data_IF_540131165446
#
_entry.id   IF_540131165446
#
_cell.length_a   1.000
_cell.length_b   1.000
_cell.length_c   1.000
_cell.angle_alpha   90.00
_cell.angle_beta   90.00
_cell.angle_gamma   90.00
#
_symmetry.space_group_name_H-M   'P 1'
#
loop_
_entity.id
_entity.type
_entity.pdbx_description
1 polymer ?
#
# COMPACT_ATOMS: atom_id res chain seq x y z
N UNK A 1 31.76 3.90 -2.41
CA UNK A 1 30.13 3.94 -2.52
C UNK A 1 29.96 2.43 -2.56
N UNK A 2 29.74 1.38 -1.68
CA UNK A 2 29.13 0.48 -1.97
C UNK A 2 27.66 0.11 -2.95
N UNK A 3 28.38 -0.59 -3.91
CA UNK A 3 27.38 -1.01 -4.98
C UNK A 3 26.43 -1.62 -4.54
N UNK A 4 26.04 -2.56 -3.50
CA UNK A 4 25.27 -3.05 -2.65
C UNK A 4 24.45 -2.15 -2.33
N UNK A 5 24.84 -1.07 -1.23
CA UNK A 5 23.86 -0.08 -1.25
C UNK A 5 23.06 0.85 -2.02
N UNK A 6 23.82 1.22 -3.01
CA UNK A 6 23.27 2.08 -4.13
C UNK A 6 22.20 1.18 -5.29
N UNK A 7 22.61 -0.14 -5.17
CA UNK A 7 21.70 -0.86 -6.18
C UNK A 7 20.30 -0.74 -4.97
N UNK A 8 20.05 -1.19 -3.85
CA UNK A 8 19.29 -1.44 -2.58
C UNK A 8 18.19 -0.12 -2.78
N UNK A 9 19.41 0.96 -2.72
CA UNK A 9 18.08 2.45 -2.35
C UNK A 9 17.85 2.76 -3.72
N UNK A 10 17.87 2.22 -5.12
CA UNK A 10 17.26 2.29 -6.38
C UNK A 10 16.17 1.84 -6.19
N UNK A 11 16.18 0.20 -6.07
CA UNK A 11 15.20 -0.80 -6.26
C UNK A 11 14.21 -0.14 -5.17
N UNK A 12 14.29 0.22 -3.54
CA UNK A 12 13.91 0.99 -2.96
C UNK A 12 12.79 2.40 -3.42
N UNK A 13 13.62 2.97 -4.24
CA UNK A 13 12.97 4.35 -4.66
C UNK A 13 12.13 3.79 -6.09
N UNK A 14 12.60 2.70 -6.67
CA UNK A 14 11.87 2.13 -7.74
C UNK A 14 10.19 1.52 -7.20
N UNK A 15 10.50 0.94 -6.06
CA UNK A 15 9.18 0.43 -5.48
C UNK A 15 8.33 1.35 -4.82
N UNK A 16 9.05 2.61 -3.99
CA UNK A 16 7.81 3.68 -3.55
C UNK A 16 7.59 3.84 -5.26
N UNK A 17 7.95 4.71 -6.00
CA UNK A 17 7.44 5.07 -6.60
C UNK A 17 6.12 4.29 -7.44
N UNK A 18 6.42 3.01 -7.99
CA UNK A 18 5.95 2.52 -8.36
C UNK A 18 4.65 2.07 -7.59
N UNK A 19 4.61 1.72 -6.25
CA UNK A 19 3.64 1.67 -5.10
C UNK A 19 2.67 3.38 -5.58
N UNK A 20 3.09 4.45 -5.04
CA UNK A 20 2.78 5.55 -4.65
C UNK A 20 1.74 6.22 -5.93
N UNK A 21 2.89 6.34 -7.11
CA UNK A 21 2.79 5.94 -8.34
C UNK A 21 1.09 5.12 -8.86
N UNK A 22 1.45 4.13 -8.87
CA UNK A 22 -0.10 3.45 -9.24
C UNK A 22 -0.98 3.94 -8.39
N UNK A 23 -1.08 4.14 -6.81
CA UNK A 23 -2.02 4.19 -6.19
C UNK A 23 -2.73 5.60 -6.57
N UNK A 24 -1.64 6.51 -6.85
CA UNK A 24 -2.07 7.70 -7.40
C UNK A 24 -3.08 7.49 -8.65
N UNK A 25 -2.24 6.92 -9.33
CA UNK A 25 -3.07 6.52 -10.94
C UNK A 25 -4.26 5.58 -10.92
N UNK A 26 -4.33 5.12 -9.77
CA UNK A 26 -5.51 4.03 -9.78
C UNK A 26 -6.59 4.90 -9.00
N UNK A 27 -6.53 6.17 -8.05
CA UNK A 27 -7.71 6.55 -7.69
C UNK A 27 -8.04 7.71 -8.11
N UNK A 28 -6.86 8.37 -8.62
CA UNK A 28 -7.24 9.60 -9.74
C UNK A 28 -7.46 9.82 -10.97
N UNK A 29 -7.23 8.48 -12.00
CA UNK A 29 -7.04 8.30 -13.43
C UNK A 29 -7.78 7.47 -13.56
N UNK A 30 -7.74 6.43 -13.12
CA UNK A 30 -8.83 5.26 -13.78
C UNK A 30 -10.17 4.92 -12.76
N UNK A 31 -10.49 4.93 -11.71
CA UNK A 31 -11.22 5.28 -11.40
C UNK A 31 -12.52 6.36 -11.36
N UNK A 32 -11.87 7.42 -11.92
CA UNK A 32 -13.02 8.57 -12.69
C UNK A 32 -13.07 8.40 -14.34
N UNK A 33 -12.26 7.46 -14.91
CA UNK A 33 -12.13 7.12 -16.03
C UNK A 33 -13.85 6.46 -16.41
N UNK A 34 -13.40 4.82 -15.48
CA UNK A 34 -14.56 4.13 -14.97
C UNK A 34 -16.18 4.42 -15.00
N UNK A 35 -16.01 6.00 -14.23
CA UNK A 35 -17.57 6.26 -13.83
C UNK A 35 -18.57 6.60 -15.46
N UNK A 36 -17.56 7.25 -16.16
CA UNK A 36 -17.69 6.99 -17.43
C UNK A 36 -18.44 6.02 -18.40
N UNK A 37 -17.97 4.83 -18.14
CA UNK A 37 -18.21 3.53 -18.73
C UNK A 37 -19.59 2.66 -18.22
N UNK A 38 -20.00 2.35 -19.39
CA UNK A 38 -20.89 1.36 -18.61
C UNK A 38 -20.85 0.57 -17.63
N UNK A 39 -21.37 0.14 -17.03
CA UNK A 39 -21.20 -0.41 -15.25
C UNK A 39 -20.49 -2.19 -15.62
N UNK A 40 -20.99 -2.76 -16.43
CA UNK A 40 -20.51 -3.97 -16.76
C UNK A 40 -19.12 -4.31 -17.27
N UNK A 41 -19.01 -2.86 -18.04
CA UNK A 41 -17.78 -3.20 -19.19
C UNK A 41 -16.36 -2.02 -18.06
N UNK A 42 -17.08 -1.22 -17.10
CA UNK A 42 -16.29 -0.71 -16.23
C UNK A 42 -15.71 -1.68 -14.96
N UNK A 43 -16.82 -2.97 -14.81
CA UNK A 43 -16.57 -3.73 -13.82
C UNK A 43 -15.21 -4.87 -14.60
N UNK A 44 -15.15 -4.94 -16.00
CA UNK A 44 -14.48 -5.95 -16.36
C UNK A 44 -12.95 -5.44 -16.33
N UNK A 45 -13.32 -3.97 -16.66
CA UNK A 45 -11.90 -3.12 -17.12
C UNK A 45 -11.62 -3.18 -15.50
N UNK A 46 -11.98 -2.84 -14.30
CA UNK A 46 -12.02 -3.07 -12.84
C UNK A 46 -10.97 -4.43 -12.82
N UNK A 47 -12.01 -5.44 -12.72
CA UNK A 47 -11.53 -6.78 -12.47
C UNK A 47 -9.88 -6.94 -12.92
N UNK A 48 -9.46 -6.58 -14.09
CA UNK A 48 -8.26 -6.69 -15.06
C UNK A 48 -6.89 -5.81 -14.47
N UNK A 49 -7.74 -4.77 -14.60
CA UNK A 49 -6.29 -3.73 -13.92
C UNK A 49 -6.20 -3.55 -12.30
N UNK A 50 -7.23 -4.06 -11.59
CA UNK A 50 -7.01 -4.49 -10.23
C UNK A 50 -6.27 -5.80 -10.09
N UNK A 51 -6.19 -6.66 -10.95
CA UNK A 51 -5.46 -7.94 -10.57
C UNK A 51 -3.95 -7.44 -10.99
N UNK A 52 -3.71 -7.18 -12.00
CA UNK A 52 -2.31 -6.53 -12.28
C UNK A 52 -1.46 -5.94 -11.45
N UNK A 53 -2.68 -4.55 -11.17
CA UNK A 53 -1.75 -3.84 -10.05
C UNK A 53 -1.76 -4.25 -8.80
N UNK A 54 -2.58 -5.40 -8.19
CA UNK A 54 -2.32 -6.01 -6.60
C UNK A 54 -0.88 -6.85 -6.77
N UNK A 55 -0.52 -7.40 -7.83
CA UNK A 55 0.55 -7.55 -7.82
C UNK A 55 2.19 -6.72 -7.69
N UNK A 56 1.97 -5.80 -8.35
CA UNK A 56 2.56 -4.43 -8.15
C UNK A 56 2.75 -4.16 -6.52
N UNK A 57 1.69 -4.48 -5.95
CA UNK A 57 1.69 -3.55 -4.62
C UNK A 57 1.96 -4.82 -3.64
N UNK A 58 1.74 -5.22 -3.75
CA UNK A 58 2.98 -6.76 -3.19
C UNK A 58 4.52 -6.65 -3.21
N UNK A 59 4.34 -6.79 -4.50
CA UNK A 59 6.28 -6.93 -4.59
C UNK A 59 6.74 -5.60 -4.28
N UNK A 60 5.81 -4.54 -4.14
CA UNK A 60 6.14 -3.35 -4.15
C UNK A 60 6.57 -2.58 -2.44
N UNK A 61 5.30 -3.11 -1.60
CA UNK A 61 5.42 -3.55 -0.26
C UNK A 61 6.50 -4.29 0.50
N UNK A 62 6.71 -5.65 -0.21
CA UNK A 62 7.88 -6.41 0.15
C UNK A 62 9.32 -5.77 -0.01
N UNK A 63 9.32 -5.40 -1.31
CA UNK A 63 10.72 -4.75 -1.66
C UNK A 63 11.37 -3.32 -1.00
N UNK A 64 10.00 -2.58 -0.60
CA UNK A 64 10.10 -1.65 0.08
C UNK A 64 10.93 -2.29 1.45
N UNK A 65 10.23 -2.87 2.58
CA UNK A 65 10.62 -3.24 3.65
C UNK A 65 12.08 -3.99 3.70
N UNK A 66 12.23 -4.55 2.68
CA UNK A 66 13.29 -5.70 2.61
C UNK A 66 14.65 -4.59 2.11
N UNK A 67 14.66 -3.87 1.28
CA UNK A 67 15.49 -2.73 0.74
C UNK A 67 15.26 -1.70 2.27
N UNK A 68 14.36 -1.17 2.97
CA UNK A 68 14.41 -0.52 3.95
C UNK A 68 15.29 -1.28 5.30
N UNK A 69 15.37 -2.46 5.77
CA UNK A 69 15.69 -2.98 6.56
C UNK A 69 17.39 -2.83 5.93
N UNK A 70 17.86 -3.29 5.12
CA UNK A 70 18.67 -3.54 4.55
C UNK A 70 19.91 -2.45 4.64
N UNK A 71 19.28 -1.01 4.34
CA UNK A 71 19.77 0.28 4.35
C UNK A 71 19.95 0.38 5.55
N UNK A 72 19.38 0.14 6.78
CA UNK A 72 19.60 0.47 7.90
C UNK A 72 20.51 -0.63 9.11
N UNK A 73 20.45 -1.61 8.25
CA UNK A 73 21.84 -2.91 8.48
C UNK A 73 23.24 -1.93 8.04
N UNK A 74 23.13 -2.11 7.12
CA UNK A 74 24.61 -1.51 6.09
C UNK A 74 24.88 0.20 6.99
N UNK A 75 23.92 1.04 7.35
CA UNK A 75 23.95 2.31 8.21
C UNK A 75 24.33 1.96 9.36
N UNK A 76 25.07 0.65 9.95
CA UNK A 76 25.20 0.43 11.27
C UNK A 76 23.94 0.58 12.57
N UNK A 77 22.63 0.95 11.85
CA UNK A 77 21.51 1.03 12.59
C UNK A 77 20.65 -0.14 12.94
N UNK A 78 20.95 -1.18 12.65
CA UNK A 78 20.52 -2.22 13.51
C UNK A 78 21.84 -3.16 13.68
N UNK A 79 21.40 -3.96 14.80
CA UNK A 79 21.94 -5.16 15.38
C UNK A 79 23.84 -4.61 16.04
N UNK A 80 23.41 -3.50 16.70
CA UNK A 80 24.74 -3.12 17.34
C UNK A 80 24.65 -3.53 18.96
N UNK A 81 24.79 -2.66 19.72
CA UNK A 81 25.09 -3.76 21.10
C UNK A 81 23.54 -3.83 21.56
N UNK A 82 22.58 -3.06 20.75
CA UNK A 82 21.33 -3.48 21.06
C UNK A 82 20.45 -3.55 20.27
N UNK A 83 19.64 -4.09 20.16
CA UNK A 83 18.87 -4.60 18.85
C UNK A 83 18.42 -3.36 17.65
N UNK A 84 18.11 -1.72 18.88
CA UNK A 84 17.99 -0.62 18.06
C UNK A 84 19.23 0.29 18.56
N UNK A 85 20.04 0.96 17.86
CA UNK A 85 21.18 1.54 18.18
C UNK A 85 20.61 3.37 18.50
N UNK A 86 21.37 4.27 18.87
CA UNK A 86 20.98 5.21 19.63
C UNK A 86 20.21 6.03 18.39
N UNK A 87 20.14 6.76 17.43
CA UNK A 87 19.60 7.36 16.39
C UNK A 87 17.93 6.90 15.92
N UNK A 88 17.47 5.15 16.40
CA UNK A 88 16.41 4.55 16.13
C UNK A 88 15.65 4.77 17.70
N UNK A 89 16.03 5.21 18.82
CA UNK A 89 15.21 5.58 19.98
C UNK A 89 14.16 6.31 19.85
N UNK A 90 13.29 6.74 20.73
CA UNK A 90 12.39 7.23 20.27
C UNK A 90 13.14 8.46 21.01
N UNK A 91 13.71 8.94 21.76
CA UNK A 91 14.61 9.70 21.83
C UNK A 91 14.90 10.77 20.48
N UNK A 92 15.65 10.44 19.64
CA UNK A 92 15.70 10.65 18.56
C UNK A 92 14.78 11.09 17.13
N UNK A 93 14.86 12.43 16.51
CA UNK A 93 13.67 12.92 15.95
C UNK A 93 13.43 11.65 14.37
N UNK A 94 15.19 11.50 14.37
CA UNK A 94 15.56 10.02 13.07
C UNK A 94 14.28 8.76 13.25
N UNK A 95 14.46 8.72 14.56
CA UNK A 95 13.81 7.27 14.94
C UNK A 95 12.43 7.25 14.98
N UNK A 96 11.80 8.38 15.59
CA UNK A 96 10.42 8.93 15.72
C UNK A 96 9.86 8.97 14.62
N UNK A 97 10.67 9.40 13.75
CA UNK A 97 10.09 9.51 11.99
C UNK A 97 10.21 8.44 11.10
N UNK A 98 11.04 6.92 11.72
CA UNK A 98 11.70 6.00 11.25
C UNK A 98 10.42 4.93 11.20
N UNK A 99 10.17 5.53 12.99
CA UNK A 99 9.11 4.45 13.73
C UNK A 99 7.95 4.99 12.75
N UNK A 100 7.33 5.68 12.94
CA UNK A 100 5.90 6.60 12.14
C UNK A 100 6.20 5.99 10.57
N UNK A 101 6.83 5.90 9.87
CA UNK A 101 6.77 5.58 8.55
C UNK A 101 6.96 4.23 8.72
N UNK A 102 7.66 3.14 9.27
CA UNK A 102 7.03 1.88 9.58
C UNK A 102 5.63 1.39 10.08
N UNK A 103 4.82 2.38 11.30
CA UNK A 103 3.93 2.08 11.28
C UNK A 103 2.60 2.17 9.89
N UNK A 104 3.18 3.79 9.31
CA UNK A 104 2.29 3.66 8.15
C UNK A 104 2.24 2.69 7.17
N UNK A 105 3.59 2.09 6.60
CA UNK A 105 3.73 0.22 5.83
C UNK A 105 3.23 -0.29 6.75
N UNK A 106 2.99 -0.67 8.19
CA UNK A 106 2.14 -1.76 8.78
C UNK A 106 0.69 -1.83 8.42
N UNK A 107 0.40 -0.65 8.42
CA UNK A 107 -0.89 -0.19 7.86
C UNK A 107 -1.59 -0.02 6.67
N UNK A 108 -1.08 0.13 5.51
CA UNK A 108 -0.68 -0.14 4.03
C UNK A 108 -0.59 -1.61 3.94
N UNK A 109 0.20 -2.43 4.49
CA UNK A 109 0.26 -3.86 4.61
C UNK A 109 -1.10 -4.35 5.07
N UNK A 110 -1.73 -3.86 6.00
CA UNK A 110 -2.58 -4.45 6.49
C UNK A 110 -4.22 -3.92 5.78
N UNK A 111 -4.17 -3.28 5.05
CA UNK A 111 -5.11 -2.56 4.24
C UNK A 111 -5.33 -3.45 2.46
N UNK A 112 -4.10 -3.73 2.39
CA UNK A 112 -3.62 -4.31 1.11
C UNK A 112 -4.17 -5.88 1.25
N UNK A 113 -3.96 -6.40 2.51
CA UNK A 113 -4.44 -8.07 2.95
C UNK A 113 -5.89 -7.72 2.72
N UNK A 114 -6.50 -6.83 3.56
CA UNK A 114 -8.06 -6.76 3.45
C UNK A 114 -8.57 -6.24 2.29
N UNK A 115 -7.97 -5.52 1.69
CA UNK A 115 -8.63 -5.81 0.07
C UNK A 115 -8.37 -7.26 -1.10
N UNK A 116 -7.26 -7.52 -0.99
CA UNK A 116 -6.77 -8.99 -1.13
C UNK A 116 -7.52 -10.19 -1.11
N UNK A 117 -7.72 -10.27 0.48
CA UNK A 117 -8.05 -11.59 1.15
C UNK A 117 -9.56 -11.81 1.54
N UNK A 118 -10.44 -10.55 1.70
CA UNK A 118 -11.71 -10.10 2.37
C UNK A 118 -12.39 -9.56 1.17
N UNK A 119 -11.96 -8.16 0.65
CA UNK A 119 -12.96 -7.65 -0.50
C UNK A 119 -13.12 -8.20 -1.59
N UNK A 120 -11.92 -8.31 -1.98
CA UNK A 120 -11.84 -8.48 -3.27
C UNK A 120 -12.57 -9.86 -3.82
N UNK A 121 -12.50 -11.32 -3.04
CA UNK A 121 -13.66 -12.19 -3.25
C UNK A 121 -14.60 -12.23 -2.91
N UNK A 122 -15.59 -11.04 -1.96
CA UNK A 122 -17.03 -10.15 -2.25
C UNK A 122 -17.25 -9.65 -3.46
N UNK A 123 -16.24 -9.15 -3.94
CA UNK A 123 -16.95 -8.40 -5.08
C UNK A 123 -17.07 -8.92 -6.80
N UNK A 124 -15.94 -10.05 -6.36
CA UNK A 124 -15.64 -11.20 -7.82
C UNK A 124 -16.99 -12.14 -7.78
N UNK A 125 -17.66 -12.48 -6.87
CA UNK A 125 -18.57 -13.64 -5.93
C UNK A 125 -19.39 -13.17 -6.96
N UNK A 126 -19.84 -14.74 -8.05
CA UNK A 126 -21.01 -14.65 -8.91
C UNK A 126 -22.26 -15.09 -8.11
N UNK A 127 -23.01 -14.51 -8.19
CA UNK A 127 -24.68 -14.96 -7.47
C UNK A 127 -24.89 -16.45 -8.54
N UNK A 128 -25.36 -16.72 -7.15
CA UNK A 128 -25.51 -18.21 -7.83
C UNK A 128 -27.16 -18.15 -8.49
N UNK A 129 -27.72 -19.43 -9.55
CA UNK A 129 -28.51 -19.27 -10.17
C UNK A 129 -29.44 -20.07 -9.41
N UNK A 130 -30.58 -19.16 -9.21
CA UNK A 130 -31.52 -20.05 -8.29
C UNK A 130 -32.13 -19.55 -6.65
N UNK A 131 -30.98 -18.04 -6.50
CA UNK A 131 -30.94 -17.36 -5.54
C UNK A 131 -32.27 -16.66 -4.90
N UNK A 132 -33.06 -16.63 -3.97
CA UNK A 132 -34.52 -15.87 -3.43
C UNK A 132 -33.81 -14.58 -3.76
N UNK A 133 -35.14 -14.07 -3.85
CA UNK A 133 -35.48 -12.39 -4.33
C UNK A 133 -34.45 -12.06 -2.86
N UNK A 134 -34.65 -12.45 -1.62
CA UNK A 134 -33.40 -11.74 -0.34
C UNK A 134 -32.61 -12.09 -0.57
N UNK A 135 -32.20 -12.87 -0.64
CA UNK A 135 -30.36 -13.73 -1.31
C UNK A 135 -29.73 -12.97 -2.01
N UNK A 136 -30.87 -12.23 -3.28
CA UNK A 136 -30.29 -11.60 -4.31
C UNK A 136 -30.08 -10.30 -3.70
N UNK A 137 -30.92 -9.64 -2.84
CA UNK A 137 -30.57 -8.21 -2.23
C UNK A 137 -29.21 -8.33 -0.86
N UNK A 138 -29.12 -9.32 -0.58
CA UNK A 138 -28.45 -9.46 0.62
C UNK A 138 -27.09 -9.65 0.15
N UNK A 139 -26.69 -10.20 -1.24
CA UNK A 139 -25.61 -10.43 -2.01
C UNK A 139 -24.93 -9.25 -2.65
N UNK A 140 -26.25 -8.40 -2.73
CA UNK A 140 -25.60 -6.84 -3.50
C UNK A 140 -25.27 -5.73 -2.26
N UNK A 141 -26.34 -5.83 -1.10
CA UNK A 141 -25.40 -5.05 -0.49
C UNK A 141 -24.69 -5.49 0.24
N UNK A 142 -23.94 -6.60 0.59
CA UNK A 142 -22.63 -6.78 0.42
C UNK A 142 -21.18 -6.37 -0.28
N UNK A 143 -21.73 -6.44 -1.67
CA UNK A 143 -21.00 -5.82 -2.64
C UNK A 143 -20.85 -4.73 -2.23
N UNK A 144 -21.88 -3.78 -2.64
CA UNK A 144 -22.11 -1.82 -2.39
C UNK A 144 -21.18 -1.91 -0.92
N UNK A 145 -21.06 -2.26 0.23
CA UNK A 145 -20.75 -2.53 1.25
C UNK A 145 -19.05 -2.61 1.07
N UNK A 146 -18.97 -3.62 0.35
CA UNK A 146 -16.99 -3.83 0.42
C UNK A 146 -16.83 -3.05 -0.91
N UNK A 147 -17.37 -2.62 -1.63
CA UNK A 147 -16.50 -1.46 -2.31
C UNK A 147 -16.89 -0.40 -1.91
N UNK A 148 -17.57 0.21 -0.92
CA UNK A 148 -17.25 1.65 -0.42
C UNK A 148 -16.18 1.54 0.71
N UNK A 149 -16.18 0.46 1.29
CA UNK A 149 -14.68 0.11 1.99
C UNK A 149 -13.72 -0.01 1.33
N UNK A 150 -13.38 -0.45 0.05
CA UNK A 150 -12.08 -0.42 -0.83
C UNK A 150 -11.97 0.93 -1.43
N UNK A 151 -12.82 1.43 -1.87
CA UNK A 151 -12.79 2.91 -1.73
C UNK A 151 -11.77 3.68 -0.66
N UNK A 152 -12.72 3.75 0.84
CA UNK A 152 -12.44 4.41 1.59
C UNK A 152 -10.56 3.50 1.87
N UNK A 153 -10.61 2.72 2.02
CA UNK A 153 -8.61 2.28 2.22
C UNK A 153 -8.10 2.51 0.77
N UNK A 154 -8.06 2.46 -0.32
CA UNK A 154 -7.62 3.00 -0.76
C UNK A 154 -6.96 4.79 -0.79
N UNK A 155 -8.13 5.59 -0.52
CA UNK A 155 -7.90 6.67 -0.50
C UNK A 155 -6.61 7.24 0.99
N UNK A 156 -7.36 6.21 1.93
CA UNK A 156 -6.61 6.24 3.22
C UNK A 156 -4.61 5.55 2.81
N UNK A 157 -4.68 5.13 2.08
CA UNK A 157 -3.43 4.55 1.46
C UNK A 157 -2.23 5.04 0.62
N UNK A 158 -3.65 6.16 -0.05
CA UNK A 158 -2.55 7.20 -0.89
C UNK A 158 -2.34 8.17 -0.24
N UNK A 159 -2.94 8.45 1.05
CA UNK A 159 -3.09 9.40 2.23
C UNK A 159 -1.78 9.16 2.82
N UNK A 160 -1.81 8.09 3.33
CA UNK A 160 -0.23 7.83 4.23
C UNK A 160 0.52 7.41 3.08
N UNK A 161 0.91 7.18 2.30
CA UNK A 161 2.44 6.46 0.97
C UNK A 161 2.44 8.18 0.86
N UNK A 162 1.66 9.33 0.35
CA UNK A 162 2.52 10.62 0.19
C UNK A 162 2.97 10.90 1.40
N UNK A 163 2.40 10.96 2.71
CA UNK A 163 2.37 10.94 3.80
C UNK A 163 4.36 10.60 4.12
N UNK A 164 4.49 9.46 4.06
CA UNK A 164 5.19 8.45 3.75
C UNK A 164 6.36 9.02 3.08
N UNK A 165 6.46 9.87 1.79
CA UNK A 165 7.57 10.27 1.07
C UNK A 165 7.65 11.65 1.80
N UNK A 166 7.22 12.46 2.25
CA UNK A 166 7.45 13.33 2.90
C UNK A 166 8.36 13.11 4.08
N UNK A 167 8.19 12.35 4.88
CA UNK A 167 9.11 11.85 6.24
C UNK A 167 10.24 11.17 5.57
N UNK A 168 10.15 10.37 4.16
CA UNK A 168 11.34 9.88 4.30
C UNK A 168 11.98 10.98 3.78
N UNK A 169 12.06 11.83 3.00
CA UNK A 169 12.37 13.09 2.28
C UNK A 169 12.88 13.60 3.48
N UNK A 170 12.62 13.87 4.53
CA UNK A 170 12.94 14.23 5.64
C UNK A 170 14.04 14.08 7.00
N UNK A 171 13.90 12.34 6.59
CA UNK A 171 14.89 11.52 7.01
C UNK A 171 15.93 11.87 6.73
N UNK A 172 16.72 13.16 5.65
CA UNK A 172 17.96 13.23 4.77
C UNK A 172 18.45 14.71 5.78
N UNK A 173 17.69 15.42 6.54
CA UNK A 173 17.20 16.33 7.21
C UNK A 173 17.67 16.27 8.54
N UNK A 174 17.86 14.67 9.06
CA UNK A 174 17.36 14.59 10.55
C UNK A 174 16.09 14.00 11.24
N UNK A 175 15.03 14.17 10.19
CA UNK A 175 13.99 13.48 10.97
C UNK A 175 13.07 14.87 10.78
N UNK A 176 11.65 14.83 10.64
CA UNK A 176 10.46 15.67 11.15
C UNK A 176 10.08 15.92 12.53
N UNK A 177 10.09 14.26 12.84
CA UNK A 177 8.96 13.98 14.09
C UNK A 177 10.10 14.36 15.70
#
# INVERSE_FOLDING_TARGET
MDWSLLIASFIHDLALAAYVGGAIAMEFILAPAQASIPPAQAQIMGEKSSGRFLILVWVSLILILLTGIYRLYWRGLLFGESFLVAPLTWDYSYGRTLLVMTVFWCILMINGALITFIFRPILSGKMQAGSSQSQGRDAMDAKMKAATWVQNLTRVDVGLAVATILLGASLSRGGLL
#
